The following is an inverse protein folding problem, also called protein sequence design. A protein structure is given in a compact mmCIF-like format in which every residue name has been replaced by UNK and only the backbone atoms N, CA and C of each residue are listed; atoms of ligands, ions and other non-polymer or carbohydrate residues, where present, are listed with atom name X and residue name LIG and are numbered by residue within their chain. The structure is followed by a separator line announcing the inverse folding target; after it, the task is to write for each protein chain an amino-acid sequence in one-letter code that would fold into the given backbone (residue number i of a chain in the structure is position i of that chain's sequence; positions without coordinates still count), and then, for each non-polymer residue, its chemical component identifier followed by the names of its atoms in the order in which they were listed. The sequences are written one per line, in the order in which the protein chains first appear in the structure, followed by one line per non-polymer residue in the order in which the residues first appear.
data_IF_651819458371
#
_entry.id   IF_651819458371
#
_cell.length_a   1.000
_cell.length_b   1.000
_cell.length_c   1.000
_cell.angle_alpha   90.00
_cell.angle_beta   90.00
_cell.angle_gamma   90.00
#
_symmetry.space_group_name_H-M   'P 1'
#
loop_
_entity.id
_entity.type
_entity.pdbx_description
1 polymer ?
#
# COMPACT_ATOMS: atom_id res chain seq x y z
N UNK A 1 -2.43 28.55 -77.31
CA UNK A 1 -0.79 28.43 -76.92
C UNK A 1 -0.98 29.33 -75.88
N UNK A 2 -0.48 28.92 -73.99
CA UNK A 2 -0.25 28.12 -73.95
C UNK A 2 -0.85 28.51 -72.54
N UNK A 3 -1.93 27.39 -72.20
CA UNK A 3 -3.00 27.25 -70.92
C UNK A 3 -2.31 26.78 -69.32
N UNK A 4 -0.63 27.08 -69.63
CA UNK A 4 0.20 26.72 -68.83
C UNK A 4 0.47 27.00 -67.45
N UNK A 5 0.25 28.15 -67.05
CA UNK A 5 0.68 28.80 -65.93
C UNK A 5 0.14 29.14 -64.70
N UNK A 6 -1.20 28.67 -64.67
CA UNK A 6 -2.14 29.06 -63.44
C UNK A 6 -2.40 27.52 -62.79
N UNK A 7 -2.14 26.79 -63.00
CA UNK A 7 -1.71 25.04 -61.86
C UNK A 7 -0.74 24.75 -61.30
N UNK A 8 0.22 25.43 -61.43
CA UNK A 8 0.78 25.65 -59.83
C UNK A 8 0.98 26.30 -58.90
N UNK A 9 -0.28 27.03 -58.82
CA UNK A 9 0.01 27.97 -57.69
C UNK A 9 -1.55 27.50 -56.44
N UNK A 10 -2.02 26.52 -57.15
CA UNK A 10 -3.51 25.43 -56.69
C UNK A 10 -2.77 24.37 -55.90
N UNK A 11 -1.63 23.90 -56.18
CA UNK A 11 -1.13 22.62 -55.63
C UNK A 11 -0.47 23.22 -54.47
N UNK A 12 -0.24 24.26 -53.79
CA UNK A 12 0.13 24.79 -52.14
C UNK A 12 -0.71 25.13 -51.27
N UNK A 13 -2.37 25.04 -51.87
CA UNK A 13 -3.20 25.33 -50.40
C UNK A 13 -4.32 23.91 -50.28
N UNK A 14 -3.29 23.01 -50.84
CA UNK A 14 -3.82 21.56 -50.41
C UNK A 14 -2.76 20.65 -49.51
N UNK A 15 -2.08 21.41 -48.96
CA UNK A 15 -0.79 21.27 -48.12
C UNK A 15 -1.43 21.71 -46.26
N UNK A 16 -3.04 21.94 -45.94
CA UNK A 16 -2.52 21.99 -45.01
C UNK A 16 -4.13 21.44 -44.35
N UNK A 17 -4.43 20.40 -44.96
CA UNK A 17 -5.72 20.07 -44.66
C UNK A 17 -5.86 18.29 -44.49
N UNK A 18 -4.97 18.07 -43.97
CA UNK A 18 -5.36 16.73 -43.93
C UNK A 18 -4.44 16.13 -42.13
N UNK A 19 -5.48 16.89 -40.90
CA UNK A 19 -5.35 16.56 -40.13
C UNK A 19 -6.02 15.06 -39.89
N UNK A 20 -4.54 13.89 -39.79
CA UNK A 20 -4.59 12.94 -39.29
C UNK A 20 -5.01 12.87 -37.84
N UNK A 21 -6.39 12.73 -37.59
CA UNK A 21 -6.94 12.63 -36.40
C UNK A 21 -6.27 10.88 -35.89
N UNK A 22 -5.13 11.08 -35.79
CA UNK A 22 -4.43 9.99 -34.71
C UNK A 22 -5.35 9.93 -33.56
N UNK A 23 -6.01 9.59 -32.98
CA UNK A 23 -6.67 9.10 -31.74
C UNK A 23 -5.61 8.16 -31.70
N UNK A 24 -4.72 8.43 -30.77
CA UNK A 24 -3.50 7.99 -30.24
C UNK A 24 -4.45 7.23 -29.13
N UNK A 25 -4.87 6.22 -28.94
CA UNK A 25 -5.53 5.65 -27.82
C UNK A 25 -4.69 5.35 -27.24
N UNK A 26 -3.90 6.42 -26.34
CA UNK A 26 -2.93 5.90 -24.74
C UNK A 26 -3.97 4.83 -24.21
N UNK A 27 -3.93 3.51 -24.61
CA UNK A 27 -4.26 3.06 -24.14
C UNK A 27 -3.77 3.34 -22.35
N UNK A 28 -4.41 3.94 -21.82
CA UNK A 28 -4.08 4.04 -20.10
C UNK A 28 -3.57 2.79 -19.79
N UNK A 29 -2.35 2.50 -19.06
CA UNK A 29 -2.32 1.43 -19.25
C UNK A 29 -2.91 0.91 -17.60
N UNK A 30 -3.88 -0.12 -18.06
CA UNK A 30 -5.21 -0.49 -17.05
C UNK A 30 -4.15 -0.83 -16.30
N UNK A 31 -4.64 -0.37 -15.21
CA UNK A 31 -4.86 -1.06 -13.69
C UNK A 31 -5.15 -2.21 -13.56
N UNK A 32 -4.55 -2.92 -14.24
CA UNK A 32 -4.49 -4.45 -13.59
C UNK A 32 -3.19 -4.66 -12.53
N UNK A 33 -4.16 -3.60 -11.48
CA UNK A 33 -3.68 -4.09 -9.90
C UNK A 33 -3.74 -5.85 -10.13
N UNK A 34 -2.36 -6.07 -10.33
CA UNK A 34 -1.68 -7.57 -10.03
C UNK A 34 -3.20 -8.54 -9.32
N UNK A 35 -4.01 -9.03 -9.24
CA UNK A 35 -4.89 -9.60 -8.74
C UNK A 35 -3.87 -11.01 -8.29
N UNK A 36 -3.55 -10.56 -7.01
CA UNK A 36 -2.88 -11.69 -6.02
C UNK A 36 -3.45 -13.04 -5.93
N UNK A 37 -4.12 -13.51 -6.94
CA UNK A 37 -4.82 -15.03 -6.57
C UNK A 37 -3.80 -15.53 -6.53
N UNK A 38 -4.08 -16.16 -5.15
CA UNK A 38 -3.47 -17.70 -4.64
C UNK A 38 -2.19 -17.71 -5.11
N UNK A 39 -1.10 -17.87 -4.00
CA UNK A 39 -0.74 -19.00 -3.35
C UNK A 39 0.79 -18.43 -2.56
N UNK A 40 0.25 -18.62 -1.25
CA UNK A 40 1.32 -17.70 -0.11
C UNK A 40 1.09 -16.97 1.08
N UNK A 41 -0.28 -16.30 1.18
CA UNK A 41 -0.90 -16.18 2.08
C UNK A 41 -2.06 -16.79 3.26
N UNK A 42 -1.80 -17.42 4.00
CA UNK A 42 -2.35 -18.23 4.83
C UNK A 42 -3.49 -16.96 5.62
N UNK A 43 -4.44 -16.54 5.32
CA UNK A 43 -5.23 -15.46 5.64
C UNK A 43 -6.28 -16.07 6.28
N UNK A 44 -7.33 -15.84 7.29
CA UNK A 44 -8.47 -17.13 7.63
C UNK A 44 -9.77 -17.24 6.94
N UNK A 45 -9.46 -19.06 6.81
CA UNK A 45 -10.79 -19.10 5.87
C UNK A 45 -12.10 -18.27 5.74
N UNK A 46 -11.70 -17.75 4.20
CA UNK A 46 -12.77 -16.92 3.48
C UNK A 46 -13.04 -15.79 3.53
N UNK A 47 -11.37 -15.16 3.71
CA UNK A 47 -11.08 -13.81 3.93
C UNK A 47 -10.12 -13.57 1.91
N UNK A 48 -10.92 -12.39 1.46
CA UNK A 48 -9.74 -12.28 0.53
C UNK A 48 -8.69 -11.28 0.59
N UNK A 49 -7.35 -11.52 0.02
CA UNK A 49 -6.68 -10.32 -0.04
C UNK A 49 -7.12 -9.28 -1.01
N UNK A 50 -7.22 -8.50 -0.92
CA UNK A 50 -7.49 -6.90 -1.69
C UNK A 50 -6.53 -6.16 -1.69
N UNK A 51 -6.45 -4.93 -2.26
CA UNK A 51 -5.60 -4.41 -2.63
C UNK A 51 -6.25 -3.42 -1.50
N UNK A 52 -4.87 -2.68 -0.88
CA UNK A 52 -5.22 -1.58 0.55
C UNK A 52 -5.75 -0.35 -0.53
N UNK A 53 -6.39 0.31 -0.19
CA UNK A 53 -7.06 1.65 -0.28
C UNK A 53 -6.31 2.56 1.01
N UNK A 54 -5.23 3.43 0.17
CA UNK A 54 -5.12 4.64 1.09
C UNK A 54 -5.23 5.99 0.63
N UNK A 55 -6.09 6.57 1.60
CA UNK A 55 -6.75 7.86 1.48
C UNK A 55 -6.44 8.79 2.29
N UNK A 56 -5.69 10.16 1.81
CA UNK A 56 -5.51 11.80 2.91
C UNK A 56 -5.10 12.54 1.64
N UNK A 57 -4.05 13.67 2.63
CA UNK A 57 -3.70 14.72 2.12
C UNK A 57 -2.16 14.94 3.24
N UNK A 58 -1.18 15.27 1.80
CA UNK A 58 -0.03 15.48 2.43
C UNK A 58 0.18 16.64 1.64
N UNK A 59 0.50 17.75 2.41
CA UNK A 59 1.05 19.18 2.16
C UNK A 59 -0.05 19.41 0.96
N UNK A 60 -1.06 19.29 0.47
CA UNK A 60 -1.90 20.11 -0.71
C UNK A 60 -2.39 18.86 -1.51
N UNK A 61 -1.48 17.62 -1.25
CA UNK A 61 -1.56 17.02 -2.43
C UNK A 61 -2.53 15.76 -1.68
N UNK A 62 -3.83 15.68 -2.83
CA UNK A 62 -4.75 14.43 -2.27
C UNK A 62 -4.37 13.09 -2.63
N UNK A 63 -4.14 11.89 -1.76
CA UNK A 63 -3.69 10.64 -2.00
C UNK A 63 -4.60 9.65 -2.12
N UNK A 64 -5.00 9.31 -3.47
CA UNK A 64 -6.07 8.26 -3.68
C UNK A 64 -5.55 7.23 -4.13
N UNK A 65 -4.54 6.36 -3.67
CA UNK A 65 -4.05 5.19 -4.72
C UNK A 65 -4.22 3.73 -3.44
N UNK A 66 -4.26 2.72 -4.67
CA UNK A 66 -4.28 1.60 -4.36
C UNK A 66 -2.71 1.04 -4.01
N UNK A 67 -2.39 -0.29 -3.24
CA UNK A 67 -1.12 -0.40 -3.59
C UNK A 67 -0.65 -0.98 -1.48
N UNK A 68 0.19 -1.09 -1.47
CA UNK A 68 1.45 -1.11 -0.69
C UNK A 68 1.38 -0.01 -0.06
N UNK A 69 1.67 0.79 1.24
CA UNK A 69 2.17 2.23 1.39
C UNK A 69 3.38 2.66 1.06
N UNK A 70 4.79 1.42 0.59
CA UNK A 70 5.95 1.83 -0.12
C UNK A 70 5.70 2.03 -1.45
N UNK A 71 4.79 0.87 -2.32
CA UNK A 71 4.09 0.68 -3.35
C UNK A 71 3.60 2.63 -3.96
N UNK A 72 2.50 2.97 -2.96
CA UNK A 72 1.60 4.27 -3.51
C UNK A 72 3.24 5.74 -3.15
N UNK A 73 3.80 5.34 -2.39
CA UNK A 73 5.18 6.68 -2.32
C UNK A 73 6.12 6.55 -3.09
N UNK A 74 6.36 4.84 -3.44
CA UNK A 74 6.92 5.09 -5.04
C UNK A 74 5.87 5.79 -6.42
N UNK A 75 4.53 5.62 -6.24
CA UNK A 75 3.73 6.08 -7.18
C UNK A 75 3.59 7.60 -7.02
N UNK A 76 3.83 8.13 -5.69
CA UNK A 76 4.09 9.51 -5.76
C UNK A 76 4.94 10.79 -5.99
N UNK A 77 6.34 10.04 -5.57
CA UNK A 77 7.63 10.10 -5.98
C UNK A 77 7.85 10.25 -7.48
N UNK A 78 6.80 9.85 -8.01
CA UNK A 78 6.84 9.33 -9.45
C UNK A 78 6.07 10.32 -10.61
N UNK A 79 5.41 10.99 -9.82
CA UNK A 79 4.32 11.63 -10.63
C UNK A 79 4.62 12.99 -9.80
N UNK A 80 5.27 13.38 -9.19
CA UNK A 80 5.59 14.25 -8.56
C UNK A 80 7.28 14.86 -8.25
N UNK A 81 7.92 15.18 -9.08
CA UNK A 81 9.57 15.07 -8.60
C UNK A 81 9.32 16.35 -7.26
N UNK A 82 8.44 17.27 -7.07
CA UNK A 82 8.95 17.96 -5.96
C UNK A 82 7.97 17.45 -4.12
N UNK A 83 7.60 16.43 -5.00
CA UNK A 83 6.80 15.28 -3.92
C UNK A 83 8.47 14.45 -3.10
N UNK A 84 8.89 14.71 -1.52
CA UNK A 84 9.92 14.16 -1.30
C UNK A 84 9.66 13.29 -0.32
N UNK A 85 9.77 12.22 0.17
CA UNK A 85 9.53 11.01 1.45
C UNK A 85 10.04 12.12 2.24
N UNK A 86 10.91 13.29 2.69
CA UNK A 86 11.69 14.06 3.42
C UNK A 86 10.54 15.11 4.13
N UNK A 87 9.57 15.44 2.89
CA UNK A 87 8.49 16.51 3.53
C UNK A 87 7.44 15.75 4.23
N UNK A 88 7.15 14.46 4.62
CA UNK A 88 6.93 13.87 4.97
C UNK A 88 7.27 14.06 6.75
N UNK A 89 8.32 14.17 6.81
CA UNK A 89 8.57 14.09 8.43
C UNK A 89 8.59 15.62 9.15
N UNK A 90 8.43 16.43 8.28
CA UNK A 90 8.30 18.19 8.60
C UNK A 90 7.26 18.12 9.02
N UNK A 91 5.75 18.13 8.61
CA UNK A 91 4.23 17.51 8.95
C UNK A 91 4.08 17.13 10.05
N UNK A 92 4.66 16.13 10.71
CA UNK A 92 4.65 15.36 11.80
C UNK A 92 4.34 15.89 13.05
N UNK A 93 4.27 17.11 13.24
CA UNK A 93 4.18 17.89 14.35
C UNK A 93 2.06 18.38 14.71
N UNK A 94 1.31 17.88 13.73
CA UNK A 94 0.23 18.15 14.47
C UNK A 94 -0.63 17.07 14.44
N UNK A 95 -0.70 16.91 15.60
CA UNK A 95 -1.79 15.71 16.08
C UNK A 95 -0.92 14.45 16.40
N UNK A 96 -0.11 14.30 17.65
CA UNK A 96 -0.03 13.30 18.20
C UNK A 96 -1.22 13.13 18.99
N UNK A 97 -2.01 12.65 18.62
CA UNK A 97 -2.95 12.17 19.40
C UNK A 97 -2.38 10.70 19.93
N UNK A 98 -2.62 10.80 21.35
CA UNK A 98 -2.03 10.04 22.36
C UNK A 98 -2.52 8.58 21.89
N UNK A 99 -1.41 8.16 21.27
CA UNK A 99 -1.73 6.70 20.19
C UNK A 99 -2.36 5.33 21.16
N UNK A 100 -3.74 5.67 21.45
CA UNK A 100 -3.95 4.94 22.55
C UNK A 100 -4.37 3.47 22.25
N UNK A 101 -3.68 2.52 22.70
CA UNK A 101 -3.58 1.34 22.95
C UNK A 101 -4.51 0.53 23.41
N UNK A 102 -5.58 1.53 23.99
CA UNK A 102 -6.57 0.74 25.13
C UNK A 102 -7.44 -0.28 24.05
N UNK A 103 -7.22 0.09 22.80
CA UNK A 103 -8.57 -0.54 21.95
C UNK A 103 -8.05 -2.15 21.64
N UNK A 104 -6.31 -2.26 21.68
CA UNK A 104 -5.86 -3.13 21.60
C UNK A 104 -6.41 -4.43 22.49
N UNK A 105 -6.96 -5.61 22.21
CA UNK A 105 -7.16 -6.93 23.60
C UNK A 105 -5.80 -7.75 23.74
N UNK A 106 -5.27 -8.45 22.29
CA UNK A 106 -4.61 -9.57 22.10
C UNK A 106 -3.62 -9.27 21.18
N UNK A 107 -2.56 -9.89 21.65
CA UNK A 107 -0.92 -10.18 20.87
C UNK A 107 -0.78 -11.47 20.84
N UNK A 108 -0.90 -12.13 19.88
CA UNK A 108 -0.91 -13.88 19.52
C UNK A 108 0.64 -14.09 18.81
N UNK A 109 1.54 -14.15 19.57
CA UNK A 109 2.99 -14.51 18.54
C UNK A 109 2.43 -15.96 18.23
N UNK A 110 3.19 -15.75 16.51
CA UNK A 110 3.60 -17.38 16.19
C UNK A 110 3.76 -18.81 16.84
N UNK A 111 3.29 -19.60 16.90
CA UNK A 111 2.39 -20.18 16.33
C UNK A 111 0.76 -18.87 16.48
N UNK A 112 -0.13 -18.75 15.92
CA UNK A 112 -1.25 -18.37 15.86
C UNK A 112 -2.29 -19.35 15.82
N UNK A 113 -2.97 -19.79 16.52
CA UNK A 113 -4.39 -21.00 16.30
C UNK A 113 -4.76 -20.60 14.55
N UNK A 114 -4.79 -21.84 14.24
CA UNK A 114 -5.67 -21.68 13.06
C UNK A 114 -4.61 -21.04 11.99
N UNK A 115 -3.58 -20.99 12.11
CA UNK A 115 -2.05 -20.57 11.11
C UNK A 115 -1.56 -21.15 11.16
N UNK A 116 -0.63 -21.32 9.46
CA UNK A 116 0.37 -22.18 9.69
C UNK A 116 1.57 -21.24 9.02
N UNK A 117 1.42 -19.77 9.74
CA UNK A 117 2.54 -18.55 9.65
C UNK A 117 4.04 -18.71 9.79
N UNK A 118 4.82 -18.78 9.09
CA UNK A 118 6.14 -18.49 9.60
C UNK A 118 6.27 -17.01 9.65
N UNK A 119 7.96 -17.07 10.56
CA UNK A 119 8.13 -15.41 11.21
C UNK A 119 8.78 -14.71 9.65
N UNK A 120 8.51 -12.87 10.15
CA UNK A 120 9.52 -12.16 9.01
C UNK A 120 10.41 -12.26 9.54
N UNK A 121 11.31 -11.29 8.33
CA UNK A 121 13.08 -10.33 9.01
C UNK A 121 12.18 -9.33 9.98
N UNK A 122 13.26 -9.18 11.37
CA UNK A 122 12.71 -8.16 11.71
C UNK A 122 13.00 -7.09 11.43
N UNK A 123 14.36 -7.01 10.81
CA UNK A 123 14.29 -5.24 9.75
C UNK A 123 13.18 -4.91 9.19
N UNK A 124 13.28 -5.74 8.24
CA UNK A 124 12.34 -5.51 7.52
C UNK A 124 10.94 -4.96 7.88
N UNK A 125 9.80 -5.46 8.73
CA UNK A 125 9.13 -5.17 9.45
C UNK A 125 9.09 -3.63 10.33
N UNK A 126 10.42 -3.58 11.23
CA UNK A 126 10.86 -2.15 11.89
C UNK A 126 10.40 -1.28 10.65
N UNK A 127 11.02 -1.22 9.23
CA UNK A 127 10.99 -0.28 8.27
C UNK A 127 9.61 -0.28 8.10
N UNK A 128 8.83 -1.33 8.04
CA UNK A 128 7.25 -1.39 7.33
C UNK A 128 6.38 -0.71 8.48
N UNK A 129 6.48 -0.82 9.71
CA UNK A 129 6.13 -0.05 10.67
C UNK A 129 6.92 1.57 10.54
N UNK A 130 7.76 2.10 10.29
CA UNK A 130 8.26 3.42 10.43
C UNK A 130 7.16 3.70 9.31
N UNK A 131 7.23 3.11 7.52
CA UNK A 131 6.92 3.83 6.75
C UNK A 131 5.04 4.19 7.28
N UNK A 132 4.17 2.75 7.83
CA UNK A 132 2.95 3.40 8.41
C UNK A 132 2.67 4.55 9.15
N UNK A 133 3.80 4.63 10.14
CA UNK A 133 3.29 5.68 10.95
C UNK A 133 3.85 7.17 10.96
N UNK A 134 4.20 7.50 9.19
CA UNK A 134 4.10 8.99 9.02
C UNK A 134 3.17 9.46 8.58
N UNK A 135 2.09 8.83 9.09
CA UNK A 135 0.63 9.83 9.83
C UNK A 135 -0.50 10.11 9.28
N UNK A 136 0.31 10.03 7.32
CA UNK A 136 -0.56 11.13 6.96
C UNK A 136 -2.09 10.37 6.01
N UNK A 137 -2.26 9.24 6.12
CA UNK A 137 -3.24 8.28 5.46
C UNK A 137 -3.74 7.69 6.00
N UNK A 138 -5.53 7.05 5.50
CA UNK A 138 -6.36 6.16 6.17
C UNK A 138 -6.23 5.04 5.50
N UNK A 139 -5.57 3.88 5.89
CA UNK A 139 -5.68 2.93 5.18
C UNK A 139 -7.14 2.05 5.35
N UNK A 140 -7.60 1.66 3.80
CA UNK A 140 -9.18 0.94 4.16
C UNK A 140 -8.74 -0.16 3.55
N UNK A 141 -9.70 -1.13 4.06
CA UNK A 141 -10.20 -2.57 3.77
C UNK A 141 -11.42 -2.42 3.83
N UNK A 142 -12.05 -3.35 2.89
CA UNK A 142 -13.21 -4.18 2.39
C UNK A 142 -13.38 -4.93 3.64
N UNK A 143 -15.22 -5.10 3.52
CA UNK A 143 -15.70 -6.00 4.99
C UNK A 143 -15.43 -7.41 4.29
N UNK A 144 -14.91 -8.40 5.79
CA UNK A 144 -14.43 -9.76 5.44
C UNK A 144 -13.04 -10.47 4.65
N UNK A 145 -12.52 -8.81 4.81
CA UNK A 145 -10.95 -9.18 3.58
C UNK A 145 -9.52 -9.03 4.97
N UNK A 146 -8.36 -8.93 4.00
CA UNK A 146 -7.39 -8.23 4.48
C UNK A 146 -6.72 -7.70 3.88
N UNK A 147 -6.04 -6.58 3.84
CA UNK A 147 -5.29 -6.12 2.68
C UNK A 147 -3.67 -6.06 3.38
N UNK A 148 -2.77 -6.23 1.97
CA UNK A 148 -1.18 -5.94 2.76
C UNK A 148 -1.04 -4.88 2.79
N UNK A 149 -0.34 -4.41 4.24
CA UNK A 149 -0.14 -2.88 4.33
C UNK A 149 1.08 -2.38 3.56
N UNK A 150 2.19 -3.50 3.98
CA UNK A 150 3.47 -3.62 3.83
C UNK A 150 4.34 -4.62 3.34
N UNK A 151 5.08 -4.73 2.50
CA UNK A 151 5.92 -5.95 1.69
C UNK A 151 7.14 -5.36 1.90
N UNK A 152 8.26 -5.99 2.40
CA UNK A 152 9.98 -6.15 1.78
C UNK A 152 10.23 -7.05 2.16
N UNK A 153 11.01 -7.91 1.48
CA UNK A 153 12.37 -8.95 1.93
C UNK A 153 11.44 -9.89 2.88
N UNK A 154 10.38 -10.51 1.80
CA UNK A 154 9.89 -11.46 2.35
C UNK A 154 8.50 -11.38 3.31
N UNK A 155 8.64 -9.84 3.73
CA UNK A 155 7.96 -9.60 5.15
C UNK A 155 6.66 -8.83 5.44
N UNK A 156 5.53 -9.39 5.52
CA UNK A 156 3.98 -8.86 5.62
C UNK A 156 3.79 -8.28 6.93
N UNK A 157 3.25 -6.88 6.66
CA UNK A 157 1.92 -6.30 7.36
C UNK A 157 1.07 -6.42 6.83
N UNK A 158 -0.31 -6.61 7.39
CA UNK A 158 -1.44 -6.92 6.99
C UNK A 158 -2.15 -6.31 7.69
N UNK A 159 -3.36 -5.73 6.84
CA UNK A 159 -4.70 -5.22 8.26
C UNK A 159 -6.09 -5.46 7.38
N UNK A 160 -6.56 -6.46 8.63
CA UNK A 160 -8.01 -7.38 8.26
C UNK A 160 -8.76 -7.20 8.75
N UNK A 161 -9.99 -6.99 8.48
CA UNK A 161 -11.73 -6.59 8.68
C UNK A 161 -12.40 -7.72 8.75
N UNK A 162 -12.78 -7.92 9.99
CA UNK A 162 -13.70 -9.00 10.50
C UNK A 162 -15.15 -8.96 9.97
N UNK A 163 -15.46 -7.45 10.11
CA UNK A 163 -16.58 -6.71 9.95
C UNK A 163 -17.65 -6.48 9.04
N UNK A 164 -19.10 -6.86 8.67
CA UNK A 164 -20.08 -6.70 7.69
C UNK A 164 -19.85 -5.35 6.58
N UNK A 165 -19.03 -4.60 7.05
CA UNK A 165 -18.66 -3.18 6.63
C UNK A 165 -17.31 -2.61 6.30
N UNK A 166 -17.10 -2.08 5.64
CA UNK A 166 -15.73 -1.40 5.08
C UNK A 166 -15.46 -0.51 6.44
N UNK A 167 -14.06 -0.70 7.04
CA UNK A 167 -13.55 -0.13 7.96
C UNK A 167 -12.12 0.83 7.29
N UNK A 168 -12.05 1.95 7.98
CA UNK A 168 -10.87 2.77 7.36
C UNK A 168 -10.25 3.33 9.16
N UNK A 169 -9.00 3.34 8.81
CA UNK A 169 -8.17 3.30 10.39
C UNK A 169 -6.92 4.07 9.88
N UNK A 170 -6.18 5.19 10.40
CA UNK A 170 -4.98 5.84 10.69
C UNK A 170 -4.04 4.19 10.39
N UNK A 171 -3.21 4.73 9.42
CA UNK A 171 -1.95 3.51 8.83
C UNK A 171 -1.08 3.60 10.31
N UNK A 172 -1.04 4.69 10.86
CA UNK A 172 -0.56 4.64 11.80
C UNK A 172 -0.58 3.94 13.00
N UNK A 173 -1.92 3.67 13.19
CA UNK A 173 -2.26 2.51 13.88
C UNK A 173 -2.21 1.65 13.88
N UNK A 174 -2.43 0.79 12.54
CA UNK A 174 -1.90 -0.59 12.07
C UNK A 174 -0.46 -0.67 12.11
N UNK A 175 0.28 0.62 12.05
CA UNK A 175 1.47 0.88 12.03
C UNK A 175 2.23 0.28 13.50
N UNK A 176 1.17 0.73 14.64
CA UNK A 176 1.67 0.47 16.28
C UNK A 176 0.72 -0.96 16.45
N UNK A 177 0.31 -1.43 16.21
CA UNK A 177 -0.22 -3.31 16.16
C UNK A 177 1.24 -3.98 15.71
N UNK A 178 1.49 -3.54 14.62
CA UNK A 178 2.36 -3.85 14.01
C UNK A 178 3.93 -4.02 15.19
N UNK A 179 3.72 -2.99 15.75
CA UNK A 179 4.96 -2.72 16.59
C UNK A 179 4.59 -3.48 17.87
N UNK A 180 3.78 -3.44 18.40
CA UNK A 180 3.18 -4.19 19.37
C UNK A 180 3.46 -6.03 19.09
N UNK A 181 3.42 -6.35 18.33
CA UNK A 181 3.67 -7.68 17.97
C UNK A 181 5.60 -7.50 17.28
N UNK A 182 6.01 -6.71 17.03
CA UNK A 182 7.66 -6.45 16.84
C UNK A 182 8.04 -6.62 18.03
N UNK A 183 7.68 -5.75 19.41
CA UNK A 183 7.88 -5.61 20.39
C UNK A 183 7.94 -7.69 21.39
N UNK A 184 6.83 -7.71 21.35
CA UNK A 184 6.20 -9.17 22.30
C UNK A 184 6.87 -10.15 21.42
N UNK A 185 6.61 -10.28 19.94
CA UNK A 185 7.26 -11.47 19.24
C UNK A 185 8.49 -11.85 18.45
N UNK A 186 9.41 -11.22 19.25
CA UNK A 186 10.81 -11.33 18.75
C UNK A 186 11.00 -12.94 18.97
N UNK A 187 11.91 -13.50 18.01
CA UNK A 187 12.54 -14.41 18.25
C UNK A 187 14.10 -14.71 17.30
N UNK A 188 14.91 -15.56 17.94
CA UNK A 188 16.32 -15.42 17.43
C UNK A 188 16.83 -16.88 17.70
N UNK A 189 16.92 -17.72 16.77
CA UNK A 189 16.79 -19.17 16.95
C UNK A 189 18.38 -19.29 17.97
N UNK A 190 19.08 -18.74 17.81
CA UNK A 190 20.71 -18.66 18.12
C UNK A 190 21.76 -17.23 18.08
N UNK A 191 22.39 -16.87 18.53
CA UNK A 191 23.13 -15.30 18.63
C UNK A 191 23.65 -15.24 17.24
N UNK A 192 23.76 -16.23 16.50
CA UNK A 192 24.23 -16.24 15.08
C UNK A 192 22.91 -15.97 13.56
N UNK A 193 21.73 -16.43 14.28
CA UNK A 193 20.42 -16.47 13.19
C UNK A 193 20.24 -15.07 13.38
N UNK A 194 19.56 -14.67 12.42
CA UNK A 194 18.50 -13.62 11.72
C UNK A 194 17.73 -13.33 12.66
N UNK A 195 17.43 -12.00 13.02
CA UNK A 195 16.31 -11.77 14.14
C UNK A 195 14.82 -12.05 13.04
N UNK A 196 14.24 -12.50 13.77
CA UNK A 196 12.85 -12.55 13.08
C UNK A 196 11.34 -12.36 14.68
N UNK A 197 10.47 -12.00 13.47
CA UNK A 197 9.17 -11.88 14.50
C UNK A 197 8.24 -12.54 13.59
N UNK A 198 6.92 -12.53 14.16
CA UNK A 198 5.59 -12.48 13.86
C UNK A 198 4.64 -13.08 14.72
N UNK A 199 3.31 -12.33 14.63
CA UNK A 199 1.93 -12.86 15.31
C UNK A 199 0.96 -12.24 14.52
N UNK A 200 -0.02 -11.77 15.63
CA UNK A 200 -1.48 -11.36 15.32
C UNK A 200 -2.13 -10.57 16.61
N UNK A 201 -1.87 -8.92 16.30
CA UNK A 201 -2.51 -7.96 17.48
C UNK A 201 -4.09 -8.33 17.08
N UNK A 202 -5.26 -7.90 18.09
CA UNK A 202 -6.63 -7.66 17.78
C UNK A 202 -6.96 -6.70 18.45
N UNK A 203 -8.04 -6.06 17.99
CA UNK A 203 -8.99 -4.98 18.15
C UNK A 203 -10.10 -5.28 18.95
N UNK A 204 -10.39 -4.53 19.75
CA UNK A 204 -12.47 -4.71 20.10
C UNK A 204 -13.41 -4.41 18.85
N UNK A 205 -12.76 -3.25 18.04
CA UNK A 205 -13.31 -3.17 17.16
C UNK A 205 -13.63 -4.24 16.08
N UNK A 206 -13.20 -5.72 16.13
CA UNK A 206 -13.34 -6.70 15.32
C UNK A 206 -12.75 -6.60 13.86
N UNK A 207 -11.47 -6.07 14.02
CA UNK A 207 -10.13 -6.11 13.45
C UNK A 207 -9.21 -6.62 13.83
N UNK A 208 -7.85 -6.69 12.90
CA UNK A 208 -6.64 -7.49 13.52
C UNK A 208 -5.51 -6.73 12.75
N UNK A 209 -4.50 -7.01 12.79
CA UNK A 209 -2.95 -7.22 12.55
C UNK A 209 -2.09 -8.13 12.34
N UNK A 210 -2.12 -8.86 11.04
CA UNK A 210 -1.61 -10.16 11.14
C UNK A 210 0.19 -9.03 10.66
N UNK A 211 1.27 -10.09 11.23
CA UNK A 211 2.73 -9.87 10.60
C UNK A 211 3.15 -11.46 10.44
N UNK A 212 3.51 -11.81 9.46
CA UNK A 212 4.28 -13.24 9.21
C UNK A 212 5.18 -12.75 7.66
N UNK A 213 6.13 -13.95 7.52
CA UNK A 213 6.22 -14.06 6.05
C UNK A 213 5.74 -13.84 5.15
N UNK A 214 5.96 -13.59 4.18
CA UNK A 214 4.72 -14.14 2.77
C UNK A 214 5.91 -12.93 1.88
N UNK A 215 5.23 -13.80 0.52
CA UNK A 215 6.23 -13.41 -0.50
C UNK A 215 5.99 -11.78 -1.29
N UNK A 216 6.77 -10.71 -1.48
CA UNK A 216 6.59 -9.81 -2.33
C UNK A 216 7.01 -10.16 -3.63
#
# INVERSE_FOLDING_TARGET
MKFSTFISKLALLAAAVLLLNVEMSIAAPSLQGTHLTGRGSHIPEHYNIVPLLVTGNINGVSINHTGTVEEIFAQLDAEDNTFKLSDLAISATSDLQTRDTAYMTDVNCIPVLGQTWNRANSGAISTGINYLRQGYTSCWVNAHSCARVSCSWDSGIYFCNNNNYNIGHPCAQIGDYAAAIYDRCKYQKNSVSDKEVGGQAWDNGNWNVPVHKDRC
#
